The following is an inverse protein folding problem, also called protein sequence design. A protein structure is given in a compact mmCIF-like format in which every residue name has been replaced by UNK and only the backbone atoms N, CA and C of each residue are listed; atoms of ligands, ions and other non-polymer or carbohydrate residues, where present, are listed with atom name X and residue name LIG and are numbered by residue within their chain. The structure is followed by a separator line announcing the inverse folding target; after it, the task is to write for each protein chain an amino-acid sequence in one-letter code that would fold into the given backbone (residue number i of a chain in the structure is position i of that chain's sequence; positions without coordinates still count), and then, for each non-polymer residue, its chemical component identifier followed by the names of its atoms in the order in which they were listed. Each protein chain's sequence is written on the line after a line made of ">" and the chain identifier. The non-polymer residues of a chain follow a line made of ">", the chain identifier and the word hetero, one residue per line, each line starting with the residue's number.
data_IF_918478768992
#
_entry.id   IF_918478768992
#
_cell.length_a   1.000
_cell.length_b   1.000
_cell.length_c   1.000
_cell.angle_alpha   90.00
_cell.angle_beta   90.00
_cell.angle_gamma   90.00
#
_symmetry.space_group_name_H-M   'P 1'
#
loop_
_entity.id
_entity.type
_entity.pdbx_description
1 polymer ?
#
# COMPACT_ATOMS: atom_id res chain seq x y z
N UNK A 1 -28.93 -9.84 1.38
CA UNK A 1 -27.88 -9.22 0.93
C UNK A 1 -26.50 -9.83 1.85
N UNK A 2 -25.38 -10.68 1.59
CA UNK A 2 -24.44 -10.82 2.57
C UNK A 2 -23.55 -9.76 3.09
N UNK A 3 -23.29 -9.35 4.02
CA UNK A 3 -22.47 -8.18 4.37
C UNK A 3 -21.19 -7.90 3.72
N UNK A 4 -20.61 -9.05 2.91
CA UNK A 4 -19.71 -9.13 2.06
C UNK A 4 -19.76 -8.34 0.68
N UNK A 5 -21.10 -8.36 -0.23
CA UNK A 5 -21.34 -7.99 -1.11
C UNK A 5 -21.95 -6.18 -0.69
N UNK A 6 -21.98 -5.94 0.34
CA UNK A 6 -22.16 -4.23 0.97
C UNK A 6 -21.25 -3.83 0.95
N UNK A 7 -19.73 -4.52 1.12
CA UNK A 7 -18.44 -4.05 0.85
C UNK A 7 -17.87 -3.71 -0.76
N UNK A 8 -19.59 -4.11 -1.18
CA UNK A 8 -18.66 -3.77 -2.52
C UNK A 8 -19.49 -2.45 -3.13
N UNK A 9 -20.10 -2.00 -2.50
CA UNK A 9 -20.97 -0.90 -2.82
C UNK A 9 -20.51 0.15 -2.90
N UNK A 10 -21.06 1.44 -3.89
CA UNK A 10 -20.44 2.92 -3.79
C UNK A 10 -20.39 3.57 -2.46
N UNK A 11 -21.30 3.12 -1.42
CA UNK A 11 -21.59 3.77 -0.05
C UNK A 11 -20.22 3.38 0.39
N UNK A 12 -19.74 2.30 0.62
CA UNK A 12 -18.46 1.64 1.63
C UNK A 12 -17.60 2.33 0.57
N UNK A 13 -17.34 1.91 -0.63
CA UNK A 13 -16.31 2.51 -1.33
C UNK A 13 -16.19 4.02 -0.93
N UNK A 14 -16.91 4.86 -1.00
CA UNK A 14 -16.53 6.51 -0.26
C UNK A 14 -16.01 6.39 0.93
N UNK A 15 -16.36 5.82 1.50
CA UNK A 15 -16.51 5.50 3.04
C UNK A 15 -15.14 5.10 3.47
N UNK A 16 -14.63 4.20 2.46
CA UNK A 16 -12.86 3.48 2.85
C UNK A 16 -12.34 4.71 2.44
N UNK A 17 -12.71 4.90 1.17
CA UNK A 17 -11.96 6.57 0.64
C UNK A 17 -11.86 7.77 1.68
N UNK A 18 -12.85 7.87 2.37
CA UNK A 18 -12.76 8.95 3.45
C UNK A 18 -11.76 8.73 4.89
N UNK A 19 -12.14 7.22 5.14
CA UNK A 19 -10.78 6.74 5.91
C UNK A 19 -9.48 6.87 5.59
N UNK A 20 -9.14 6.22 4.46
CA UNK A 20 -7.90 6.35 3.86
C UNK A 20 -7.16 7.42 3.80
N UNK A 21 -8.16 8.51 3.59
CA UNK A 21 -7.48 10.15 3.31
C UNK A 21 -7.18 10.86 4.66
N UNK A 22 -7.95 10.31 5.69
CA UNK A 22 -7.76 10.16 7.46
C UNK A 22 -6.85 10.41 7.52
N UNK A 23 -6.42 8.83 7.30
CA UNK A 23 -5.43 8.04 8.13
C UNK A 23 -4.33 8.20 7.09
N UNK A 24 -3.80 9.24 6.18
CA UNK A 24 -2.96 9.35 5.39
C UNK A 24 -2.38 8.62 4.78
N UNK A 25 -3.17 7.69 4.35
CA UNK A 25 -2.76 6.05 3.43
C UNK A 25 -1.76 5.26 4.14
N UNK A 26 -1.65 5.51 5.39
CA UNK A 26 -0.71 4.90 6.35
C UNK A 26 -1.67 3.33 7.58
N UNK A 27 -1.00 2.44 7.73
CA UNK A 27 -1.37 1.66 8.41
C UNK A 27 -1.40 2.32 9.63
N UNK A 28 -1.67 2.31 10.58
CA UNK A 28 -1.95 2.99 11.78
C UNK A 28 -1.56 2.27 12.94
N UNK A 29 -0.93 1.18 12.62
CA UNK A 29 -0.01 0.48 13.31
C UNK A 29 1.39 0.38 13.33
N UNK A 30 1.97 0.79 11.88
CA UNK A 30 3.26 0.05 11.26
C UNK A 30 3.40 0.97 10.43
N UNK A 31 2.74 2.34 9.96
CA UNK A 31 3.17 3.27 9.09
C UNK A 31 3.40 2.08 7.46
N UNK A 32 3.12 1.54 7.68
CA UNK A 32 3.35 0.37 6.11
C UNK A 32 4.53 -0.05 5.98
N UNK A 33 5.31 -0.10 7.40
CA UNK A 33 6.42 -0.75 7.51
C UNK A 33 6.72 -2.25 7.18
N UNK A 34 6.03 -2.90 7.96
CA UNK A 34 5.53 -4.20 8.03
C UNK A 34 5.47 -4.86 6.54
N UNK A 35 4.98 -4.34 5.93
CA UNK A 35 3.88 -4.76 4.49
C UNK A 35 5.19 -4.33 3.33
N UNK A 36 6.03 -3.07 3.21
CA UNK A 36 7.10 -2.99 2.76
C UNK A 36 8.56 -3.37 2.58
N UNK A 37 8.29 -3.52 3.96
CA UNK A 37 9.66 -4.54 4.04
C UNK A 37 9.65 -5.62 3.24
N UNK A 38 9.09 -6.20 2.66
CA UNK A 38 9.14 -7.36 1.91
C UNK A 38 8.78 -7.52 0.49
N UNK A 39 8.41 -5.76 0.41
CA UNK A 39 8.68 -5.23 -1.39
C UNK A 39 10.08 -4.85 -2.04
N UNK A 40 10.14 -5.53 -2.87
CA UNK A 40 11.49 -4.76 -4.22
C UNK A 40 11.24 -2.75 -3.93
N UNK A 41 12.29 -2.01 -3.97
CA UNK A 41 12.77 -0.68 -4.22
C UNK A 41 13.20 -0.34 -5.11
N UNK A 42 12.79 0.65 -5.62
CA UNK A 42 13.65 1.46 -6.74
C UNK A 42 13.22 3.10 -6.38
N UNK A 43 13.50 3.58 -7.76
CA UNK A 43 13.88 5.12 -8.00
C UNK A 43 13.02 5.60 -9.05
N UNK A 44 11.72 6.22 -8.94
CA UNK A 44 11.59 7.39 -9.89
C UNK A 44 12.21 8.21 -9.76
N UNK A 45 12.34 8.34 -11.04
CA UNK A 45 13.49 10.03 -11.13
C UNK A 45 12.33 10.98 -11.86
N UNK A 46 12.30 11.77 -11.20
CA UNK A 46 11.37 13.04 -11.53
C UNK A 46 12.20 14.24 -11.40
N UNK A 47 11.54 15.32 -12.80
CA UNK A 47 12.04 16.77 -13.18
C UNK A 47 12.07 17.16 -14.53
N UNK A 48 12.08 18.17 -14.78
CA UNK A 48 11.67 18.90 -15.82
C UNK A 48 13.05 18.68 -17.03
N UNK A 49 13.89 18.44 -16.27
CA UNK A 49 15.61 18.66 -17.13
C UNK A 49 15.89 17.03 -17.63
N UNK A 50 15.19 16.25 -16.96
CA UNK A 50 15.87 14.67 -16.94
C UNK A 50 14.95 14.29 -18.18
N UNK A 51 15.16 14.77 -19.27
CA UNK A 51 14.50 14.39 -20.64
C UNK A 51 14.41 13.02 -21.14
N UNK A 52 14.44 12.18 -20.54
CA UNK A 52 15.17 10.56 -20.91
C UNK A 52 14.02 9.44 -19.69
N UNK A 53 13.00 10.10 -18.94
CA UNK A 53 12.08 9.94 -17.90
C UNK A 53 10.87 10.67 -17.96
N UNK A 54 10.32 11.11 -18.78
CA UNK A 54 9.00 11.46 -18.28
C UNK A 54 7.78 10.29 -18.32
N UNK A 55 6.91 10.44 -17.39
CA UNK A 55 5.78 9.58 -18.10
C UNK A 55 4.92 9.24 -18.61
N UNK A 56 4.52 8.31 -19.67
CA UNK A 56 4.05 8.08 -20.75
C UNK A 56 2.62 7.94 -20.33
N UNK A 57 1.40 8.94 -20.50
CA UNK A 57 0.21 9.21 -20.23
C UNK A 57 -0.81 7.51 -20.95
N UNK A 58 -1.15 7.03 -20.53
CA UNK A 58 -1.94 5.51 -21.13
C UNK A 58 -3.34 5.71 -20.37
N UNK A 59 -4.52 6.35 -20.39
CA UNK A 59 -5.88 6.75 -20.43
C UNK A 59 -5.60 7.16 -18.69
N UNK A 60 -5.98 5.89 -17.89
CA UNK A 60 -6.11 7.00 -16.15
C UNK A 60 -4.73 6.52 -15.68
N UNK A 61 -3.55 5.81 -16.03
CA UNK A 61 -2.49 5.55 -15.49
C UNK A 61 -1.16 6.11 -16.30
N UNK A 62 -0.24 6.30 -15.12
CA UNK A 62 0.90 6.50 -15.93
C UNK A 62 1.96 5.54 -16.27
N UNK A 63 2.56 5.08 -17.42
CA UNK A 63 3.69 4.73 -17.57
C UNK A 63 5.22 5.10 -17.37
N UNK A 64 5.61 4.60 -15.74
CA UNK A 64 7.10 5.31 -15.31
C UNK A 64 8.32 3.92 -15.17
N UNK A 65 9.81 4.65 -15.63
CA UNK A 65 10.44 3.78 -15.42
C UNK A 65 10.86 3.93 -14.17
N UNK A 66 11.61 2.65 -13.34
CA UNK A 66 11.88 2.33 -11.99
C UNK A 66 13.37 1.92 -12.19
N UNK A 67 14.32 2.99 -11.68
CA UNK A 67 15.43 2.27 -11.16
C UNK A 67 15.78 1.43 -10.22
N UNK A 68 16.51 0.17 -10.33
CA UNK A 68 16.64 -0.94 -9.58
C UNK A 68 18.12 -0.79 -9.12
N UNK A 69 18.66 -0.90 -7.79
CA UNK A 69 19.87 -1.50 -7.61
C UNK A 69 19.76 -2.57 -7.97
N UNK A 70 21.41 -2.63 -8.11
CA UNK A 70 22.43 -3.81 -7.71
C UNK A 70 21.48 -4.87 -9.37
N UNK A 71 21.03 -5.00 -10.05
CA UNK A 71 20.88 -5.27 -11.60
C UNK A 71 22.18 -5.29 -11.92
N UNK A 72 23.25 -5.87 -12.73
CA UNK A 72 24.31 -5.74 -13.30
C UNK A 72 23.63 -4.84 -15.12
N UNK A 73 23.94 -4.00 -14.78
CA UNK A 73 23.20 -2.72 -16.12
C UNK A 73 21.93 -2.15 -15.81
N UNK A 74 21.88 -0.48 -16.49
CA UNK A 74 20.96 0.10 -15.73
C UNK A 74 19.70 -0.45 -16.37
N UNK A 75 19.10 -1.70 -15.71
CA UNK A 75 17.90 -2.25 -16.46
C UNK A 75 16.52 -1.22 -15.83
N UNK A 76 15.68 -0.43 -16.37
CA UNK A 76 14.37 0.30 -16.03
C UNK A 76 13.59 -0.76 -16.42
N UNK A 77 12.77 -0.69 -15.56
CA UNK A 77 11.62 -1.69 -15.51
C UNK A 77 10.25 -0.72 -15.96
N UNK A 78 9.78 -0.81 -16.88
CA UNK A 78 8.27 0.16 -17.05
C UNK A 78 6.72 -0.65 -16.16
N UNK A 79 6.67 0.62 -15.36
CA UNK A 79 5.28 -0.06 -14.20
C UNK A 79 4.34 1.00 -14.79
N UNK A 80 3.05 0.71 -14.71
CA UNK A 80 2.15 1.21 -14.69
C UNK A 80 1.66 1.85 -13.05
N UNK A 81 1.20 3.33 -13.07
CA UNK A 81 0.21 3.97 -11.90
C UNK A 81 -0.25 4.48 -11.93
N UNK A 82 -1.52 4.52 -11.49
CA UNK A 82 -2.21 5.49 -11.47
C UNK A 82 -2.45 6.70 -11.05
N UNK A 83 -3.22 7.38 -12.39
CA UNK A 83 -2.84 8.61 -12.53
C UNK A 83 -3.47 9.75 -11.10
N UNK A 84 -4.08 9.03 -10.27
CA UNK A 84 -4.54 9.52 -8.93
C UNK A 84 -3.47 9.73 -8.11
N UNK A 85 -3.12 11.30 -7.43
CA UNK A 85 -1.90 11.02 -6.26
C UNK A 85 -0.32 11.00 -6.92
N UNK A 86 -0.18 10.51 -8.13
CA UNK A 86 1.18 10.87 -8.48
C UNK A 86 1.16 12.40 -9.07
N UNK A 87 2.41 12.93 -9.02
CA UNK A 87 2.39 14.82 -8.91
C UNK A 87 3.63 14.14 -9.88
N UNK A 88 3.95 14.34 -10.94
CA UNK A 88 4.93 14.70 -12.28
C UNK A 88 6.04 15.67 -11.60
N UNK A 89 7.56 15.09 -11.71
CA UNK A 89 8.05 16.50 -11.75
C UNK A 89 9.09 15.67 -10.19
N UNK A 90 8.64 14.88 -9.21
CA UNK A 90 9.16 14.78 -7.96
C UNK A 90 9.77 13.57 -8.11
N UNK A 91 11.34 13.40 -7.52
CA UNK A 91 12.16 12.33 -7.46
C UNK A 91 11.25 11.30 -6.64
N UNK A 92 11.05 9.98 -6.21
CA UNK A 92 10.40 8.96 -5.53
C UNK A 92 10.72 7.91 -5.11
N UNK A 93 10.71 7.69 -4.69
CA UNK A 93 11.07 5.69 -3.58
C UNK A 93 9.62 4.59 -3.84
N UNK A 94 9.57 4.09 -5.14
CA UNK A 94 8.78 3.08 -5.32
C UNK A 94 9.03 1.70 -4.98
N UNK A 95 8.01 1.35 -4.59
CA UNK A 95 7.75 0.12 -3.92
C UNK A 95 7.19 -1.04 -4.56
N UNK A 96 7.73 -2.05 -4.76
CA UNK A 96 6.95 -2.74 -6.02
C UNK A 96 7.10 -4.22 -6.00
N UNK A 97 6.02 -4.99 -6.43
CA UNK A 97 6.07 -6.42 -6.47
C UNK A 97 6.44 -6.59 -7.75
N UNK A 98 7.55 -7.43 -8.35
CA UNK A 98 7.80 -7.97 -9.89
C UNK A 98 6.90 -9.65 -9.83
N UNK A 99 6.03 -9.47 -10.89
CA UNK A 99 5.10 -10.73 -11.47
C UNK A 99 6.52 -11.91 -12.35
N UNK A 100 6.84 -12.97 -12.02
CA UNK A 100 8.00 -13.15 -12.25
C UNK A 100 7.54 -14.16 -13.84
N UNK A 101 6.36 -14.62 -13.87
CA UNK A 101 6.28 -14.96 -15.14
C UNK A 101 5.93 -13.97 -16.42
N UNK A 102 5.20 -12.60 -15.65
CA UNK A 102 5.09 -11.95 -17.21
C UNK A 102 6.11 -10.60 -17.22
N UNK A 103 6.80 -10.60 -16.22
CA UNK A 103 7.94 -9.38 -15.97
C UNK A 103 7.04 -8.34 -15.51
N UNK A 104 5.23 -8.23 -15.35
CA UNK A 104 4.90 -7.32 -14.81
C UNK A 104 5.11 -6.51 -13.69
N UNK A 105 5.31 -5.20 -13.37
CA UNK A 105 5.56 -4.40 -11.74
C UNK A 105 4.51 -3.87 -11.53
N UNK A 106 4.20 -3.88 -10.65
CA UNK A 106 3.28 -3.66 -9.61
C UNK A 106 3.45 -3.00 -8.65
N UNK A 107 3.55 -1.10 -8.73
CA UNK A 107 3.61 -0.43 -7.89
C UNK A 107 2.72 -0.77 -6.49
N UNK A 108 3.31 -1.13 -5.21
CA UNK A 108 2.20 -1.16 -4.20
C UNK A 108 2.45 0.17 -3.87
N UNK A 109 3.10 1.06 -3.35
CA UNK A 109 3.04 2.19 -3.00
C UNK A 109 4.66 3.06 -3.39
N UNK A 110 3.98 4.35 -3.52
CA UNK A 110 5.59 5.61 -3.79
C UNK A 110 5.69 6.75 -2.75
N UNK A 111 7.09 6.97 -2.32
CA UNK A 111 7.02 7.96 -1.24
C UNK A 111 8.06 8.87 -1.99
N UNK A 112 7.17 10.33 -2.03
CA UNK A 112 8.20 11.56 -2.56
C UNK A 112 9.20 12.02 -1.89
N UNK A 113 10.22 11.94 -2.10
CA UNK A 113 11.96 12.64 -1.98
C UNK A 113 11.89 13.90 -2.04
N UNK A 114 12.47 14.86 -1.15
CA UNK A 114 11.88 16.03 -1.09
C UNK A 114 13.38 16.22 -1.94
N UNK A 115 13.94 17.57 -2.21
CA UNK A 115 15.34 17.65 -3.40
C UNK A 115 16.30 17.73 -2.75
N UNK A 116 16.18 18.37 -1.44
CA UNK A 116 17.59 18.89 -0.49
C UNK A 116 18.03 17.10 0.51
N UNK A 117 17.13 16.18 0.13
CA UNK A 117 18.01 14.82 1.03
C UNK A 117 18.38 13.92 0.48
N UNK A 118 18.49 14.29 -1.29
CA UNK A 118 19.43 14.04 -2.24
C UNK A 118 20.84 14.52 -1.97
N UNK A 119 21.05 15.71 -1.94
CA UNK A 119 22.15 16.37 -1.80
C UNK A 119 22.98 15.92 -0.53
N UNK A 120 22.05 16.23 0.71
CA UNK A 120 22.59 15.53 2.22
C UNK A 120 23.36 14.97 2.20
N UNK A 121 22.98 13.16 1.76
CA UNK A 121 23.27 12.22 1.40
C UNK A 121 24.28 12.32 1.17
N UNK A 122 25.10 12.94 -0.24
CA UNK A 122 25.77 13.23 -1.06
C UNK A 122 26.55 13.68 -0.18
N UNK A 123 26.54 15.15 0.34
CA UNK A 123 27.71 16.15 0.79
C UNK A 123 28.28 15.13 1.87
N UNK A 124 27.63 14.49 2.99
CA UNK A 124 28.57 13.22 3.88
C UNK A 124 29.32 12.50 2.85
N UNK A 125 29.80 11.57 1.86
CA UNK A 125 30.83 11.38 1.17
C UNK A 125 31.31 11.61 -0.01
N UNK A 126 32.36 12.11 0.13
CA UNK A 126 33.85 12.32 -0.88
C UNK A 126 33.60 13.55 -1.47
N UNK A 127 33.39 14.63 -1.71
CA UNK A 127 33.42 16.08 -2.60
C UNK A 127 34.32 16.08 -3.58
N UNK A 128 35.05 14.73 -4.86
CA UNK A 128 35.66 15.37 -5.84
C UNK A 128 35.17 14.62 -6.71
N UNK A 129 33.86 14.67 -6.93
CA UNK A 129 33.13 14.07 -8.04
C UNK A 129 32.48 15.05 -8.75
N UNK A 130 33.37 15.59 -10.34
CA UNK A 130 32.49 16.44 -11.22
C UNK A 130 31.07 16.52 -10.88
N UNK A 131 30.98 17.90 -11.24
CA UNK A 131 29.07 18.81 -11.02
C UNK A 131 28.60 18.30 -12.58
N UNK A 132 29.84 18.42 -13.62
CA UNK A 132 28.79 17.96 -14.85
C UNK A 132 28.81 16.42 -15.65
N UNK A 133 28.94 15.45 -14.33
CA UNK A 133 28.13 13.81 -14.24
C UNK A 133 26.91 14.04 -14.03
N UNK A 134 25.95 14.40 -14.32
CA UNK A 134 24.71 14.68 -13.54
C UNK A 134 23.63 13.59 -14.33
N UNK A 135 24.27 12.25 -14.31
CA UNK A 135 23.89 11.17 -14.97
C UNK A 135 24.31 9.95 -14.06
N UNK A 136 23.10 9.32 -13.75
CA UNK A 136 23.34 8.21 -12.87
C UNK A 136 24.19 7.83 -12.00
N UNK A 137 24.14 8.15 -10.67
CA UNK A 137 24.55 7.59 -9.26
C UNK A 137 24.12 6.64 -9.46
N UNK A 138 25.67 4.95 -8.70
CA UNK A 138 24.68 4.04 -8.65
C UNK A 138 23.75 3.88 -7.35
N UNK A 139 22.20 4.22 -7.04
CA UNK A 139 21.53 4.02 -5.87
C UNK A 139 21.57 2.79 -5.91
N UNK A 140 22.61 2.26 -4.71
CA UNK A 140 22.99 1.21 -3.92
C UNK A 140 21.77 0.93 -2.92
N UNK A 141 21.79 -0.66 -2.82
CA UNK A 141 20.55 -0.96 -1.52
C UNK A 141 20.77 0.14 -0.70
N UNK A 142 21.92 0.15 -0.31
CA UNK A 142 22.29 1.43 0.70
C UNK A 142 21.71 2.89 0.96
N UNK A 143 21.86 3.46 -0.52
CA UNK A 143 21.25 4.70 -0.49
C UNK A 143 19.63 4.54 -0.61
N UNK A 144 18.85 3.41 -1.12
CA UNK A 144 17.85 3.43 -0.82
C UNK A 144 17.28 3.03 0.38
N UNK A 145 17.86 2.61 1.09
CA UNK A 145 17.29 2.14 2.49
C UNK A 145 17.84 3.17 3.60
N UNK A 146 18.60 4.27 3.36
CA UNK A 146 19.37 5.45 3.90
C UNK A 146 18.41 6.58 3.73
N UNK A 147 17.42 6.45 2.40
CA UNK A 147 16.61 7.49 2.33
C UNK A 147 15.09 6.87 2.82
N UNK A 148 15.03 5.43 2.72
CA UNK A 148 13.59 4.93 3.50
C UNK A 148 13.91 4.95 5.46
N UNK A 149 14.94 5.18 5.41
CA UNK A 149 15.05 4.73 7.19
C UNK A 149 15.30 6.30 7.70
N UNK A 150 15.85 7.27 7.16
CA UNK A 150 15.82 8.72 7.64
C UNK A 150 14.49 9.41 7.44
N UNK A 151 13.96 9.89 8.25
CA UNK A 151 13.19 10.94 8.51
C UNK A 151 11.65 10.44 8.01
N UNK A 152 10.62 10.00 8.79
CA UNK A 152 9.58 9.42 8.91
C UNK A 152 7.92 9.94 8.86
N UNK A 153 8.56 11.33 9.97
CA UNK A 153 7.11 11.90 9.97
C UNK A 153 7.00 13.05 9.21
N UNK A 154 7.85 13.78 7.84
CA UNK A 154 7.41 14.70 6.53
C UNK A 154 7.25 14.54 5.42
N UNK A 155 6.70 13.42 5.09
CA UNK A 155 6.65 12.81 3.92
C UNK A 155 5.10 12.53 3.33
N UNK A 156 4.57 12.03 2.10
CA UNK A 156 3.23 12.39 2.14
C UNK A 156 3.22 10.54 1.02
N UNK A 157 2.83 9.65 1.85
CA UNK A 157 2.60 8.55 0.93
C UNK A 157 1.35 9.04 -0.11
N UNK A 158 1.42 8.17 -1.20
CA UNK A 158 0.57 8.59 -2.44
C UNK A 158 0.09 7.35 -2.54
N UNK A 159 -1.60 7.44 -3.00
CA UNK A 159 -2.20 6.35 -2.76
C UNK A 159 -1.67 4.87 -2.81
N UNK A 160 -1.98 3.93 -1.79
CA UNK A 160 -1.25 2.64 -0.98
C UNK A 160 -2.16 1.93 -2.30
N UNK A 161 -1.85 1.00 -2.60
CA UNK A 161 -2.19 -0.14 -3.11
C UNK A 161 -2.61 -1.41 -2.15
N UNK A 162 -3.61 -1.61 -1.74
CA UNK A 162 -3.66 -2.49 -0.69
C UNK A 162 -3.79 -2.42 0.56
N UNK A 163 -4.20 -0.81 1.33
CA UNK A 163 -4.75 -0.86 2.64
C UNK A 163 -5.82 -1.52 3.12
N UNK A 164 -6.16 -2.00 3.93
CA UNK A 164 -7.17 -2.46 4.66
C UNK A 164 -8.31 -1.47 5.45
N UNK A 165 -9.68 -0.79 4.96
CA UNK A 165 -9.93 -0.37 6.42
C UNK A 165 -10.91 -1.47 7.42
N UNK A 166 -10.31 -1.77 8.37
CA UNK A 166 -10.72 -2.49 9.10
C UNK A 166 -12.15 -2.10 10.12
N UNK A 167 -12.74 -2.86 10.50
CA UNK A 167 -14.21 -2.66 11.57
C UNK A 167 -13.15 -3.22 12.85
N UNK A 168 -13.65 -2.54 13.88
CA UNK A 168 -13.33 -2.69 15.35
C UNK A 168 -14.04 -3.66 16.20
N UNK A 169 -14.94 -3.04 15.28
CA UNK A 169 -16.14 -4.24 16.59
C UNK A 169 -17.50 -4.20 15.21
N UNK A 170 -18.04 -5.14 14.92
CA UNK A 170 -19.57 -4.95 14.52
C UNK A 170 -20.75 -5.03 15.87
N UNK A 171 -21.53 -4.05 15.43
CA UNK A 171 -23.09 -4.02 15.35
C UNK A 171 -24.02 -4.34 15.07
N UNK A 172 -24.89 -5.62 15.31
CA UNK A 172 -26.13 -5.66 14.98
C UNK A 172 -27.18 -4.79 13.70
N UNK A 173 -27.34 -5.28 12.90
CA UNK A 173 -27.85 -4.09 11.86
C UNK A 173 -27.21 -3.34 11.06
N UNK A 174 -26.50 -2.97 11.37
CA UNK A 174 -25.48 -1.76 11.37
C UNK A 174 -24.57 -2.33 9.69
N UNK A 175 -24.60 -1.73 8.39
CA UNK A 175 -24.47 -1.50 7.11
C UNK A 175 -22.59 -1.06 7.11
N UNK A 176 -21.81 -1.23 6.69
CA UNK A 176 -20.17 -1.20 6.18
C UNK A 176 -20.38 0.33 7.21
N UNK A 177 -20.59 1.47 6.33
CA UNK A 177 -20.68 2.92 6.47
C UNK A 177 -21.35 3.50 6.67
N UNK A 178 -22.25 2.74 7.75
CA UNK A 178 -23.07 3.18 9.00
C UNK A 178 -22.07 3.59 10.46
N UNK A 179 -20.80 3.10 10.20
CA UNK A 179 -20.27 3.58 11.17
C UNK A 179 -19.56 4.48 11.66
N UNK A 180 -19.46 4.99 13.04
CA UNK A 180 -18.20 5.93 12.69
C UNK A 180 -16.67 6.05 12.78
N UNK A 181 -16.37 7.08 12.31
CA UNK A 181 -14.97 7.10 12.20
C UNK A 181 -14.17 6.35 13.31
N UNK A 182 -14.25 6.45 14.41
CA UNK A 182 -13.42 5.93 15.66
C UNK A 182 -13.79 4.03 15.71
N UNK A 183 -15.01 3.93 14.62
CA UNK A 183 -14.74 2.06 14.70
C UNK A 183 -13.98 1.60 13.82
N UNK A 184 -13.70 2.70 12.88
CA UNK A 184 -12.43 2.11 11.78
C UNK A 184 -11.51 2.57 11.55
N UNK A 185 -10.34 1.78 11.35
CA UNK A 185 -8.84 1.90 11.23
C UNK A 185 -8.44 1.48 9.50
N UNK A 186 -7.33 2.11 9.23
CA UNK A 186 -6.98 1.58 8.32
C UNK A 186 -5.26 0.79 8.82
N UNK A 187 -5.27 -0.14 8.29
CA UNK A 187 -4.02 -1.55 8.38
C UNK A 187 -3.55 -1.78 7.11
N UNK A 188 -2.05 -1.85 6.91
CA UNK A 188 -1.84 -2.83 6.10
C UNK A 188 -2.32 -4.49 5.97
N UNK A 189 -1.62 -5.33 4.86
CA UNK A 189 -2.41 -6.12 4.83
C UNK A 189 -1.49 -7.36 5.82
N UNK A 190 -0.50 -6.99 6.13
CA UNK A 190 0.55 -7.92 7.10
C UNK A 190 0.23 -7.68 8.72
N UNK A 191 -0.21 -6.43 9.06
CA UNK A 191 -1.03 -5.77 10.26
C UNK A 191 -2.36 -6.52 10.45
N UNK A 192 -2.95 -6.08 9.50
CA UNK A 192 -4.64 -6.82 9.22
C UNK A 192 -4.46 -8.11 9.77
N UNK A 193 -4.12 -9.03 8.49
CA UNK A 193 -3.74 -10.25 9.04
C UNK A 193 -3.19 -11.10 10.64
N UNK A 194 -2.13 -9.88 10.91
CA UNK A 194 -2.14 -10.56 12.54
C UNK A 194 -2.65 -9.89 13.68
N UNK A 195 -3.44 -8.70 13.06
CA UNK A 195 -4.82 -8.65 14.02
C UNK A 195 -5.52 -9.46 14.10
N UNK A 196 -5.98 -10.37 13.42
CA UNK A 196 -7.15 -11.27 13.03
C UNK A 196 -6.21 -12.63 13.74
N UNK A 197 -5.01 -12.99 13.18
CA UNK A 197 -4.26 -14.29 13.81
C UNK A 197 -5.12 -14.82 14.93
N UNK A 198 -5.33 -15.86 14.95
CA UNK A 198 -5.85 -16.93 16.21
C UNK A 198 -6.63 -15.98 17.13
N UNK A 199 -7.25 -14.65 16.16
CA UNK A 199 -8.50 -14.05 16.94
C UNK A 199 -9.90 -14.58 17.26
N UNK A 200 -10.31 -14.00 17.79
CA UNK A 200 -12.22 -13.75 18.26
C UNK A 200 -12.27 -12.19 17.94
N UNK A 201 -13.52 -12.18 16.99
CA UNK A 201 -14.23 -10.77 17.17
C UNK A 201 -15.41 -10.77 17.99
N UNK A 202 -15.55 -9.62 18.64
CA UNK A 202 -16.78 -9.16 19.30
C UNK A 202 -18.22 -8.91 18.68
N UNK A 203 -18.85 -9.58 18.65
CA UNK A 203 -20.18 -8.59 18.00
C UNK A 203 -20.97 -8.45 19.46
N UNK A 204 -21.00 -6.86 19.16
CA UNK A 204 -21.98 -6.30 20.16
C UNK A 204 -23.41 -5.34 20.19
N UNK A 205 -24.21 -5.54 21.33
CA UNK A 205 -25.54 -5.22 21.03
C UNK A 205 -25.10 -3.69 20.83
N UNK A 206 -26.64 -2.62 20.34
CA UNK A 206 -26.61 -1.50 20.82
C UNK A 206 -26.29 -0.81 21.97
N UNK A 207 -26.06 -1.34 22.38
CA UNK A 207 -25.98 -0.94 23.94
C UNK A 207 -24.43 -0.55 24.56
N UNK A 208 -23.21 -1.28 23.50
CA UNK A 208 -21.61 -1.70 23.54
C UNK A 208 -21.22 -3.29 24.46
N UNK A 209 -22.57 -3.98 24.87
CA UNK A 209 -22.16 -5.15 25.53
C UNK A 209 -22.10 -6.15 24.65
N UNK A 210 -21.33 -6.90 25.00
CA UNK A 210 -20.26 -8.15 23.87
C UNK A 210 -21.47 -9.06 23.86
N UNK A 211 -22.61 -9.79 22.88
CA UNK A 211 -23.32 -11.08 23.07
C UNK A 211 -23.63 -11.59 22.06
N UNK A 212 -21.78 -12.00 21.67
CA UNK A 212 -21.01 -12.87 20.76
C UNK A 212 -19.84 -12.55 20.74
N UNK A 213 -18.90 -14.06 20.24
CA UNK A 213 -17.63 -13.92 19.71
C UNK A 213 -17.49 -14.83 18.76
N UNK A 214 -16.53 -14.56 17.54
CA UNK A 214 -17.29 -14.70 15.68
C UNK A 214 -15.63 -15.51 16.21
N UNK A 215 -15.29 -16.98 15.87
CA UNK A 215 -13.81 -17.19 15.37
C UNK A 215 -13.36 -16.91 14.03
N UNK A 216 -11.76 -16.39 13.62
CA UNK A 216 -11.52 -15.47 12.66
C UNK A 216 -11.29 -16.84 11.74
N UNK A 217 -11.89 -16.78 10.18
CA UNK A 217 -11.74 -17.94 9.26
C UNK A 217 -10.17 -18.16 9.28
N UNK A 218 -10.16 -19.72 9.63
CA UNK A 218 -8.57 -20.15 9.57
C UNK A 218 -7.57 -20.00 8.58
N UNK A 219 -7.96 -19.79 7.33
CA UNK A 219 -7.74 -19.75 5.86
C UNK A 219 -6.99 -18.15 5.56
N UNK A 220 -8.33 -17.35 6.24
CA UNK A 220 -7.84 -15.96 5.75
C UNK A 220 -7.75 -14.59 6.98
N UNK A 221 -7.96 -15.72 7.62
CA UNK A 221 -7.59 -14.76 9.23
C UNK A 221 -8.72 -13.82 9.09
N UNK A 222 -9.99 -13.73 9.28
CA UNK A 222 -10.25 -12.81 9.09
C UNK A 222 -10.86 -11.76 8.12
N UNK A 223 -10.08 -11.92 7.14
CA UNK A 223 -10.07 -11.23 5.88
C UNK A 223 -10.73 -10.93 5.27
N UNK A 224 -11.27 -12.17 4.90
CA UNK A 224 -12.31 -13.01 3.37
C UNK A 224 -11.87 -12.30 2.23
N UNK A 225 -10.41 -11.99 2.31
CA UNK A 225 -10.07 -11.42 0.61
C UNK A 225 -8.71 -11.29 0.88
N UNK A 226 -8.46 -11.52 -0.61
CA UNK A 226 -6.90 -11.79 -0.98
C UNK A 226 -6.81 -10.86 -2.21
N UNK A 227 -5.94 -9.84 -2.34
CA UNK A 227 -5.33 -9.02 -3.36
C UNK A 227 -4.70 -9.44 -4.30
N UNK A 228 -4.19 -10.39 -4.04
CA UNK A 228 -2.99 -11.09 -5.23
C UNK A 228 -4.07 -12.28 -5.97
N UNK A 229 -4.87 -12.73 -5.60
CA UNK A 229 -6.20 -12.97 -6.38
C UNK A 229 -7.25 -12.27 -6.89
N UNK A 230 -7.31 -10.76 -7.00
CA UNK A 230 -8.60 -10.27 -7.83
C UNK A 230 -8.85 -10.66 -8.86
N UNK A 231 -7.95 -11.18 -9.94
CA UNK A 231 -8.24 -11.85 -11.17
C UNK A 231 -8.74 -12.89 -10.78
N UNK A 232 -9.13 -13.84 -10.05
CA UNK A 232 -10.12 -15.09 -9.28
C UNK A 232 -11.15 -14.95 -8.71
N UNK A 233 -12.12 -15.01 -9.06
CA UNK A 233 -13.35 -14.51 -8.23
C UNK A 233 -13.09 -13.44 -7.56
N UNK A 234 -12.65 -12.36 -8.11
CA UNK A 234 -12.40 -10.91 -7.36
C UNK A 234 -11.57 -11.20 -5.91
N UNK A 235 -10.69 -11.95 -5.85
CA UNK A 235 -9.92 -12.24 -4.57
C UNK A 235 -10.22 -12.62 -3.59
N UNK A 236 -12.01 -13.02 -3.46
CA UNK A 236 -12.67 -14.18 -2.30
C UNK A 236 -11.76 -15.29 -1.47
N UNK A 237 -11.82 -15.49 -0.29
CA UNK A 237 -11.21 -16.03 0.73
C UNK A 237 -11.86 -17.63 0.21
N UNK A 238 -11.67 -18.71 -0.55
CA UNK A 238 -12.63 -19.86 -0.90
C UNK A 238 -12.52 -20.65 -0.07
N UNK A 239 -11.71 -20.43 1.18
CA UNK A 239 -12.41 -21.57 2.31
C UNK A 239 -13.41 -20.47 3.05
N UNK A 240 -13.57 -19.44 3.25
CA UNK A 240 -14.93 -19.32 4.12
C UNK A 240 -15.50 -18.04 2.75
N UNK A 241 -15.12 -18.52 1.57
CA UNK A 241 -16.12 -17.36 0.39
C UNK A 241 -16.59 -16.07 1.06
N UNK A 242 -15.59 -15.79 1.63
CA UNK A 242 -15.42 -14.18 2.28
C UNK A 242 -16.74 -14.32 3.44
N UNK A 243 -17.15 -15.13 4.51
CA UNK A 243 -17.94 -14.88 5.16
C UNK A 243 -16.64 -14.51 6.69
N UNK A 244 -15.56 -14.92 6.38
CA UNK A 244 -14.52 -13.77 7.33
C UNK A 244 -14.99 -14.75 8.57
N UNK A 245 -15.32 -15.76 9.00
CA UNK A 245 -16.00 -16.49 10.38
C UNK A 245 -16.24 -18.13 10.11
N UNK A 246 -15.71 -18.86 11.10
CA UNK A 246 -16.14 -20.12 11.19
C UNK A 246 -17.00 -20.59 11.54
N UNK A 247 -17.95 -19.62 11.85
CA UNK A 247 -19.17 -19.70 12.31
C UNK A 247 -20.12 -19.55 11.46
N UNK A 248 -19.58 -18.61 10.03
CA UNK A 248 -20.19 -18.01 9.37
C UNK A 248 -20.64 -19.29 7.65
N UNK A 249 -19.44 -20.23 7.88
CA UNK A 249 -19.43 -21.10 6.56
C UNK A 249 -19.79 -22.05 6.79
N UNK A 250 -20.92 -21.61 5.66
CA UNK A 250 -21.94 -22.95 5.26
C UNK A 250 -21.35 -23.66 4.44
#
# INVERSE_FOLDING_TARGET
>A
MKYAELLLSPEWQHKRCQILRRDNYQCQRCSNENFLSDCDKGVIAGGSEDRFFQPEEYGLNYSVKIFIPNQLQFNFMRALISKQGFEVGYNSIAYFIQNKESGQVNIIAIRKIKPGQVTELFDNRDTTLPYDKQVFFPFTDYILDELANNYWSKYKWMPFQGLHVHHNYYLSEKKPWEYGDDALTTLCPTCHEELHKDGKTGIHDNNGNVIGLLTNCFRCHGAGWFPEFHHVQEGICFRCNGAKYEELIV
#
